data_IF_135742838632
#
_entry.id   IF_135742838632
#
_cell.length_a   1.000
_cell.length_b   1.000
_cell.length_c   1.000
_cell.angle_alpha   90.00
_cell.angle_beta   90.00
_cell.angle_gamma   90.00
#
_symmetry.space_group_name_H-M   'P 1'
#
loop_
_entity.id
_entity.type
_entity.pdbx_description
1 polymer ?
#
# COMPACT_ATOMS: atom_id res chain seq x y z
N UNK A 1 18.81 -12.46 2.96
CA UNK A 1 20.17 -11.91 2.78
C UNK A 1 20.30 -11.17 1.64
N UNK A 2 20.55 -10.07 1.68
CA UNK A 2 21.23 -9.29 0.66
C UNK A 2 22.90 -9.01 0.44
N UNK A 3 23.39 -8.85 -0.70
CA UNK A 3 24.61 -8.84 -0.89
C UNK A 3 25.32 -7.44 -1.11
N UNK A 4 26.16 -7.49 -0.27
CA UNK A 4 26.75 -5.92 0.03
C UNK A 4 27.48 -5.59 -1.72
N UNK A 5 27.12 -4.16 -1.94
CA UNK A 5 27.27 -4.12 -3.29
C UNK A 5 28.83 -3.40 -3.76
N UNK A 6 29.61 -3.34 -4.43
CA UNK A 6 31.15 -3.07 -5.19
C UNK A 6 30.83 -1.63 -5.48
N UNK A 7 30.80 -0.67 -5.40
CA UNK A 7 30.26 0.48 -6.07
C UNK A 7 31.47 0.44 -6.91
N UNK A 8 32.96 -0.26 -6.90
CA UNK A 8 33.79 -0.09 -8.18
C UNK A 8 32.80 -0.14 -9.41
N UNK A 9 31.80 -1.04 -9.62
CA UNK A 9 30.71 -1.31 -10.72
C UNK A 9 30.00 -0.37 -10.23
N UNK A 10 29.41 0.46 -9.77
CA UNK A 10 28.48 1.53 -9.68
C UNK A 10 28.84 2.92 -9.78
N UNK A 11 29.63 3.50 -10.32
CA UNK A 11 30.50 4.31 -9.99
C UNK A 11 29.12 5.71 -10.35
N UNK A 12 27.82 5.17 -10.96
CA UNK A 12 26.72 6.78 -11.00
C UNK A 12 26.15 6.77 -9.55
N UNK A 13 26.63 6.21 -8.73
CA UNK A 13 26.10 6.27 -7.04
C UNK A 13 26.63 7.66 -7.21
N UNK A 14 27.42 7.95 -7.77
CA UNK A 14 27.60 9.53 -7.73
C UNK A 14 26.65 10.33 -7.76
N UNK A 15 25.33 10.48 -8.63
CA UNK A 15 24.45 11.00 -9.22
C UNK A 15 23.54 11.69 -8.16
N UNK A 16 23.27 10.01 -7.20
CA UNK A 16 22.20 10.04 -6.29
C UNK A 16 22.02 11.48 -5.00
N UNK A 17 21.31 12.30 -4.95
CA UNK A 17 21.28 13.20 -4.05
C UNK A 17 21.64 12.49 -2.69
N UNK A 18 22.32 13.37 -2.00
CA UNK A 18 22.72 13.56 -0.36
C UNK A 18 21.58 12.88 0.44
N UNK A 19 20.63 13.42 0.17
CA UNK A 19 18.91 13.31 0.79
C UNK A 19 18.14 11.80 1.01
N UNK A 20 18.65 11.16 -0.08
CA UNK A 20 17.68 9.86 -0.61
C UNK A 20 18.98 8.75 0.42
N UNK A 21 19.90 9.31 0.73
CA UNK A 21 21.06 8.14 1.18
C UNK A 21 21.03 7.80 2.70
N UNK A 22 21.38 6.86 3.32
CA UNK A 22 22.04 6.20 4.94
C UNK A 22 20.86 6.79 5.56
N UNK A 23 20.04 6.15 5.55
CA UNK A 23 18.51 5.76 6.01
C UNK A 23 18.78 4.49 7.02
N UNK A 24 17.82 4.68 7.71
CA UNK A 24 17.74 4.02 8.76
C UNK A 24 17.90 2.22 8.71
N UNK A 25 17.52 2.14 7.38
CA UNK A 25 17.15 0.50 7.37
C UNK A 25 18.50 0.01 6.25
N UNK A 26 19.26 0.91 6.07
CA UNK A 26 20.94 0.86 5.60
C UNK A 26 21.18 2.24 5.51
N UNK A 27 22.31 2.54 7.10
CA UNK A 27 22.72 4.00 7.10
C UNK A 27 23.78 3.75 5.92
N UNK A 28 24.96 2.89 5.82
CA UNK A 28 26.16 3.37 4.73
C UNK A 28 25.60 2.98 3.40
N UNK A 29 24.81 2.60 3.04
CA UNK A 29 24.52 2.39 1.49
C UNK A 29 25.16 0.88 0.82
N UNK A 30 25.17 0.00 2.05
CA UNK A 30 25.94 -1.26 1.71
C UNK A 30 25.35 -2.17 0.82
N UNK A 31 24.18 -2.33 0.87
CA UNK A 31 23.18 -3.06 0.43
C UNK A 31 22.14 -2.69 -0.64
N UNK A 32 22.05 -1.10 -0.69
CA UNK A 32 21.04 -0.66 -1.78
C UNK A 32 21.46 0.65 -2.64
N UNK A 33 20.99 0.38 -3.19
CA UNK A 33 21.23 2.10 -4.30
C UNK A 33 19.49 2.75 -4.45
N UNK A 34 19.38 3.72 -3.96
CA UNK A 34 17.90 4.31 -4.67
C UNK A 34 17.60 4.46 -5.88
N UNK A 35 16.25 4.30 -5.88
CA UNK A 35 15.94 4.14 -7.72
C UNK A 35 15.09 5.25 -7.20
N UNK A 36 13.88 5.08 -7.04
CA UNK A 36 13.16 6.26 -6.83
C UNK A 36 12.18 6.94 -5.73
N UNK A 37 11.64 7.66 -5.44
CA UNK A 37 10.68 7.69 -4.08
C UNK A 37 9.87 8.35 -3.99
N UNK A 38 8.97 8.46 -3.19
CA UNK A 38 7.35 8.91 -2.96
C UNK A 38 6.88 9.12 -1.27
N UNK A 39 5.66 9.75 -1.61
CA UNK A 39 4.74 10.03 -0.50
C UNK A 39 3.40 9.12 -0.67
N UNK A 40 2.59 8.51 0.34
CA UNK A 40 1.64 8.40 0.29
C UNK A 40 0.35 9.45 0.55
N UNK A 41 -0.95 9.46 -0.11
CA UNK A 41 -1.74 10.08 -0.21
C UNK A 41 -3.49 9.85 0.06
N UNK A 42 -4.17 10.79 -0.23
CA UNK A 42 -5.64 10.40 -0.78
C UNK A 42 -5.48 10.34 -2.28
N UNK A 43 -5.93 9.57 -2.96
CA UNK A 43 -6.85 9.84 -4.38
C UNK A 43 -8.16 9.86 -4.23
N UNK A 44 -8.89 10.38 -4.54
CA UNK A 44 -9.92 10.53 -5.00
C UNK A 44 -11.06 11.00 -6.08
N UNK A 45 -11.94 10.65 -6.31
CA UNK A 45 -12.74 10.65 -7.36
C UNK A 45 -13.79 12.16 -7.04
N UNK A 46 -13.73 13.25 -7.74
CA UNK A 46 -13.74 14.85 -7.41
C UNK A 46 -15.07 14.38 -7.99
N UNK A 47 -15.86 14.14 -8.99
CA UNK A 47 -17.32 13.65 -9.18
C UNK A 47 -18.13 12.84 -8.16
N UNK A 48 -17.57 12.06 -7.34
CA UNK A 48 -18.32 11.42 -6.10
C UNK A 48 -17.77 11.88 -4.94
N UNK A 49 -16.89 12.89 -4.69
CA UNK A 49 -15.99 13.66 -3.74
C UNK A 49 -16.52 14.79 -3.46
N UNK A 50 -17.37 16.07 -3.05
CA UNK A 50 -17.58 16.98 -3.29
C UNK A 50 -16.56 17.96 -2.83
N UNK A 51 -16.23 17.93 -1.70
CA UNK A 51 -15.06 18.41 -0.89
C UNK A 51 -13.98 17.97 -1.09
N UNK A 52 -12.89 18.48 -1.38
CA UNK A 52 -11.10 17.70 -1.23
C UNK A 52 -11.20 17.15 0.37
N UNK A 53 -10.93 15.52 0.24
CA UNK A 53 -9.83 15.49 1.57
C UNK A 53 -9.28 15.97 2.27
N UNK A 54 -8.77 15.98 3.74
CA UNK A 54 -7.92 17.04 4.35
C UNK A 54 -7.57 16.18 5.31
N UNK A 55 -7.89 15.02 5.93
CA UNK A 55 -7.54 13.91 6.46
C UNK A 55 -7.35 12.67 6.41
N UNK A 56 -6.67 12.01 6.78
CA UNK A 56 -6.99 10.40 6.95
C UNK A 56 -7.96 9.55 7.42
N UNK A 57 -8.97 10.70 8.30
CA UNK A 57 -10.10 10.60 8.68
C UNK A 57 -11.26 10.17 7.79
N UNK A 58 -11.86 11.10 6.74
CA UNK A 58 -12.11 11.23 5.55
C UNK A 58 -12.14 9.48 4.84
N UNK A 59 -11.14 9.03 5.27
CA UNK A 59 -11.73 7.64 4.60
C UNK A 59 -12.59 6.47 5.62
N UNK A 60 -12.92 7.35 6.80
CA UNK A 60 -14.02 6.59 7.59
C UNK A 60 -14.81 7.04 7.81
N UNK A 61 -15.39 8.01 6.63
CA UNK A 61 -16.69 8.82 6.39
C UNK A 61 -17.62 7.78 5.78
N UNK A 62 -18.85 7.98 6.58
CA UNK A 62 -20.04 6.50 6.46
C UNK A 62 -20.80 7.33 5.14
N UNK A 63 -20.76 9.02 4.95
CA UNK A 63 -20.80 9.40 3.16
C UNK A 63 -20.79 8.08 2.38
N UNK A 64 -19.42 7.97 2.62
CA UNK A 64 -18.34 7.29 1.54
C UNK A 64 -18.93 5.44 1.47
N UNK A 65 -19.55 5.11 2.68
CA UNK A 65 -20.13 3.68 2.32
C UNK A 65 -19.73 2.83 1.52
N UNK A 66 -19.05 1.66 1.44
CA UNK A 66 -18.92 0.75 -0.03
C UNK A 66 -18.37 1.53 -0.91
N UNK A 67 -17.50 2.89 -0.90
CA UNK A 67 -16.54 3.46 -2.17
C UNK A 67 -15.74 3.55 -1.68
N UNK A 68 -14.92 3.44 -0.84
CA UNK A 68 -13.65 3.25 -0.11
C UNK A 68 -12.97 2.40 -0.51
N UNK A 69 -11.88 2.45 -1.01
CA UNK A 69 -10.54 1.58 -1.17
C UNK A 69 -9.92 1.36 0.41
N UNK A 70 -9.25 0.19 0.41
CA UNK A 70 -7.97 0.69 1.41
C UNK A 70 -6.57 -0.37 0.97
N UNK A 71 -5.60 -0.29 1.43
CA UNK A 71 -4.37 -1.33 0.84
C UNK A 71 -4.95 -2.67 1.35
N UNK A 72 -4.19 -3.17 0.99
CA UNK A 72 -3.67 -5.27 1.56
C UNK A 72 -3.29 -5.51 1.49
N UNK A 73 -1.80 -4.37 2.52
CA UNK A 73 -0.93 -4.49 3.27
C UNK A 73 -0.88 -4.12 4.61
N UNK A 74 -0.61 -4.68 5.36
CA UNK A 74 -0.84 -4.52 7.02
C UNK A 74 0.07 -3.49 7.41
N UNK A 75 1.30 -3.14 6.53
CA UNK A 75 2.10 -2.25 7.34
C UNK A 75 1.27 -0.52 6.93
N UNK A 76 1.20 -0.65 5.43
CA UNK A 76 0.65 0.41 4.68
C UNK A 76 -0.91 0.78 5.76
N UNK A 77 -1.52 0.17 5.52
CA UNK A 77 -2.93 0.00 6.63
C UNK A 77 -2.71 0.55 7.80
N UNK A 78 -1.80 -0.10 8.28
CA UNK A 78 -1.71 0.76 10.02
C UNK A 78 -1.36 1.71 9.78
N UNK A 79 -0.19 2.01 9.02
CA UNK A 79 0.29 3.61 8.65
C UNK A 79 -0.79 4.82 8.71
N UNK A 80 -1.99 4.17 7.81
CA UNK A 80 -3.01 5.39 7.42
C UNK A 80 -3.81 5.53 8.70
N UNK A 81 -4.17 4.17 9.85
CA UNK A 81 -4.83 4.60 10.65
C UNK A 81 -4.42 5.04 12.32
N UNK A 82 -2.79 4.47 11.91
CA UNK A 82 -2.06 5.68 13.08
C UNK A 82 -1.93 6.88 12.87
N UNK A 83 -1.62 7.28 11.76
CA UNK A 83 -1.62 8.83 11.54
C UNK A 83 -3.12 9.15 11.29
N UNK A 84 -3.85 9.08 11.41
CA UNK A 84 -5.78 9.01 11.82
C UNK A 84 -5.56 9.59 13.63
N UNK A 85 -5.22 8.51 13.81
CA UNK A 85 -4.72 8.74 15.16
C UNK A 85 -3.92 9.50 15.71
N UNK A 86 -3.23 10.29 15.52
CA UNK A 86 -2.30 11.10 15.87
C UNK A 86 -0.84 10.27 16.50
N UNK A 87 -0.48 9.40 15.79
CA UNK A 87 0.24 8.08 16.17
C UNK A 87 1.14 8.14 15.19
N UNK A 88 2.44 7.77 15.41
CA UNK A 88 3.41 7.36 14.45
C UNK A 88 3.51 6.00 13.72
N UNK A 89 3.80 5.99 12.56
CA UNK A 89 3.39 5.07 11.59
C UNK A 89 4.46 3.96 11.90
N UNK A 90 5.02 3.79 12.76
CA UNK A 90 6.04 3.18 13.52
C UNK A 90 5.56 2.28 15.14
N UNK A 91 4.96 1.30 15.31
CA UNK A 91 4.37 1.21 16.43
C UNK A 91 5.13 1.28 17.41
N UNK A 92 5.51 1.34 18.80
CA UNK A 92 6.37 1.36 19.81
C UNK A 92 5.95 0.19 20.58
N UNK A 93 5.09 -0.51 20.23
CA UNK A 93 4.64 -1.93 21.74
C UNK A 93 3.11 -2.75 20.91
N UNK A 94 3.17 -3.72 21.04
CA UNK A 94 1.68 -4.55 21.29
C UNK A 94 0.83 -4.42 20.96
N UNK A 95 0.56 -3.02 22.43
CA UNK A 95 -0.45 -2.54 22.47
C UNK A 95 -1.01 -1.52 21.94
N UNK A 96 0.06 -0.48 20.97
CA UNK A 96 -0.58 0.67 19.92
C UNK A 96 -0.79 -0.35 18.25
N UNK A 97 0.02 -1.57 18.30
CA UNK A 97 -0.92 -2.42 17.28
C UNK A 97 -2.30 -2.40 17.47
N UNK A 98 -2.97 -3.49 18.52
CA UNK A 98 -4.06 -3.87 19.25
C UNK A 98 -4.69 -2.52 19.12
N UNK A 99 -4.66 -1.50 19.42
CA UNK A 99 -5.46 -0.03 19.06
C UNK A 99 -5.55 0.55 17.59
N UNK A 100 -4.26 0.19 16.94
CA UNK A 100 -4.72 0.56 15.58
C UNK A 100 -5.44 0.06 14.58
N UNK A 101 -5.28 -1.70 15.12
CA UNK A 101 -5.94 -2.24 14.38
C UNK A 101 -7.75 -2.49 14.39
N UNK A 102 -8.03 -2.29 15.68
CA UNK A 102 -9.44 -2.04 16.09
C UNK A 102 -9.88 -0.95 15.32
N UNK A 103 -9.48 0.16 14.99
CA UNK A 103 -9.65 1.33 14.08
C UNK A 103 -9.88 0.81 13.10
N UNK A 104 -8.89 0.25 12.09
CA UNK A 104 -9.08 -0.79 10.56
C UNK A 104 -10.10 -1.49 11.17
N UNK A 105 -10.77 -2.15 12.33
CA UNK A 105 -11.40 -3.25 12.16
C UNK A 105 -13.01 -2.07 12.13
N UNK A 106 -12.68 -1.01 12.40
CA UNK A 106 -14.32 -0.20 12.58
C UNK A 106 -14.49 0.59 11.04
N UNK A 107 -13.04 0.66 10.57
CA UNK A 107 -13.66 1.39 9.33
C UNK A 107 -13.76 0.29 8.20
N UNK A 108 -14.55 -1.12 8.03
CA UNK A 108 -14.76 -2.56 7.51
C UNK A 108 -15.98 -1.95 7.05
N UNK A 109 -16.92 -0.86 7.99
CA UNK A 109 -18.07 -0.95 7.49
C UNK A 109 -17.78 0.13 6.30
N UNK A 110 -17.46 0.87 5.93
CA UNK A 110 -16.99 1.87 4.64
C UNK A 110 -16.13 1.20 3.58
N UNK A 111 -15.02 0.27 4.15
CA UNK A 111 -14.51 0.07 2.82
C UNK A 111 -15.15 -1.11 1.79
N UNK A 112 -15.15 -0.61 0.91
CA UNK A 112 -15.62 -1.28 -0.65
C UNK A 112 -14.88 -2.81 -0.94
N UNK A 113 -13.10 -2.31 -0.63
CA UNK A 113 -12.55 -3.67 -1.00
C UNK A 113 -11.06 -3.12 -0.47
N UNK A 114 -10.42 -4.28 -0.12
CA UNK A 114 -8.63 -4.39 0.02
C UNK A 114 -7.79 -4.77 -1.30
N UNK A 115 -6.93 -3.71 -1.74
CA UNK A 115 -6.26 -3.50 -2.92
C UNK A 115 -5.26 -2.82 -2.98
N UNK A 116 -4.10 -3.97 -4.11
CA UNK A 116 -3.17 -2.97 -4.46
C UNK A 116 -3.33 -2.63 -5.68
N UNK A 117 -2.55 -3.98 -6.76
CA UNK A 117 -2.78 -2.99 -7.98
C UNK A 117 -3.80 -2.94 -8.97
N UNK A 118 -4.90 -3.88 -8.15
CA UNK A 118 -6.47 -3.55 -8.60
C UNK A 118 -7.01 -2.20 -8.58
N UNK A 119 -6.00 -1.24 -7.61
CA UNK A 119 -6.89 0.28 -7.57
C UNK A 119 -6.97 0.67 -9.06
N UNK A 120 -5.92 0.63 -9.77
CA UNK A 120 -5.60 1.04 -11.07
C UNK A 120 -6.76 1.26 -11.81
N UNK A 121 -7.72 -0.07 -11.98
CA UNK A 121 -8.64 -0.51 -12.73
C UNK A 121 -10.06 0.07 -11.72
N UNK A 122 -10.31 0.34 -10.67
CA UNK A 122 -11.18 0.68 -9.87
C UNK A 122 -11.12 2.60 -9.92
N UNK A 123 -9.83 3.10 -9.88
CA UNK A 123 -10.23 4.38 -9.46
C UNK A 123 -9.75 5.20 -10.77
N UNK A 124 -9.56 4.10 -12.27
CA UNK A 124 -9.36 4.95 -13.60
C UNK A 124 -11.19 4.92 -13.79
N UNK A 125 -11.87 3.68 -13.64
CA UNK A 125 -12.92 3.08 -14.31
C UNK A 125 -14.16 4.32 -13.52
N UNK A 126 -13.46 4.69 -12.55
CA UNK A 126 -14.61 5.42 -11.31
C UNK A 126 -15.72 4.54 -10.51
N UNK A 127 -14.90 3.51 -10.20
CA UNK A 127 -15.69 2.61 -9.20
C UNK A 127 -15.93 3.21 -7.94
N UNK A 128 -15.04 3.81 -7.59
CA UNK A 128 -14.59 3.81 -5.84
C UNK A 128 -14.39 5.99 -5.42
N UNK A 129 -14.64 6.39 -4.53
CA UNK A 129 -14.66 7.54 -4.53
C UNK A 129 -13.40 7.61 -3.79
N UNK A 130 -12.75 6.97 -3.36
CA UNK A 130 -11.50 7.42 -2.21
C UNK A 130 -10.52 6.64 -2.06
N UNK A 131 -9.27 6.29 -2.11
CA UNK A 131 -7.91 5.32 -1.60
C UNK A 131 -7.21 5.88 -0.98
N UNK A 132 -6.36 5.53 -0.08
CA UNK A 132 -4.65 5.54 0.01
C UNK A 132 -4.37 5.40 -0.90
N UNK A 133 -3.23 6.08 -1.53
CA UNK A 133 -2.26 5.18 -2.80
C UNK A 133 -0.98 6.43 -2.36
N UNK A 134 0.06 5.52 -3.54
CA UNK A 134 0.86 5.93 -3.52
C UNK A 134 1.05 7.30 -4.56
N UNK A 135 2.07 8.26 -4.51
CA UNK A 135 1.72 9.42 -4.85
C UNK A 135 2.21 9.71 -6.84
N UNK A 136 3.00 8.70 -6.76
CA UNK A 136 3.63 8.07 -8.22
C UNK A 136 3.02 7.46 -9.00
N UNK A 137 1.76 6.42 -8.52
CA UNK A 137 0.90 5.87 -8.99
C UNK A 137 -0.65 6.69 -9.42
N UNK A 138 -0.99 7.51 -8.51
CA UNK A 138 -1.64 8.58 -8.52
C UNK A 138 -1.61 9.34 -9.62
N UNK A 139 -0.10 9.76 -9.92
CA UNK A 139 0.06 10.76 -10.82
C UNK A 139 -0.94 10.16 -12.58
N UNK A 140 0.14 8.68 -12.46
CA UNK A 140 -0.18 7.80 -13.62
C UNK A 140 -2.23 7.67 -13.53
N UNK A 141 -2.71 7.37 -12.99
CA UNK A 141 -4.24 6.57 -12.82
C UNK A 141 -4.68 8.81 -12.83
N UNK A 142 -4.16 9.35 -12.77
CA UNK A 142 -4.76 11.06 -12.93
C UNK A 142 -4.92 11.53 -14.17
N UNK A 143 -3.42 11.08 -14.90
CA UNK A 143 -2.91 10.81 -16.55
C UNK A 143 -4.14 10.30 -17.51
N UNK A 144 -5.27 9.51 -17.12
CA UNK A 144 -5.61 8.26 -17.66
C UNK A 144 -7.24 8.81 -17.30
N UNK A 145 -7.51 9.27 -15.75
CA UNK A 145 -8.79 9.83 -15.57
C UNK A 145 -8.89 11.15 -15.11
N UNK A 146 -9.47 12.04 -15.52
CA UNK A 146 -8.90 13.61 -15.23
C UNK A 146 -10.07 13.81 -14.15
N UNK A 147 -11.07 13.17 -13.43
CA UNK A 147 -11.75 13.27 -12.88
C UNK A 147 -11.14 12.81 -11.19
N UNK A 148 -9.76 12.28 -11.89
CA UNK A 148 -9.20 12.14 -10.14
C UNK A 148 -8.71 13.19 -9.94
N UNK A 149 -8.50 13.47 -8.88
CA UNK A 149 -7.19 14.23 -7.68
C UNK A 149 -6.59 13.33 -6.69
N UNK A 150 -5.60 14.13 -6.11
CA UNK A 150 -4.91 13.88 -5.13
C UNK A 150 -4.05 14.93 -3.89
N UNK A 151 -4.60 14.46 -2.63
CA UNK A 151 -3.82 15.69 -1.94
C UNK A 151 -2.96 14.56 -0.18
N UNK A 152 -2.57 14.94 -0.11
CA UNK A 152 -1.49 14.93 1.32
C UNK A 152 -2.19 15.62 2.64
N UNK A 153 -3.04 14.48 3.51
CA UNK A 153 -3.48 14.82 4.48
C UNK A 153 -2.49 15.48 5.40
N UNK A 154 -3.53 16.13 6.46
CA UNK A 154 -2.83 17.32 7.36
C UNK A 154 -1.92 16.56 8.24
N UNK A 155 -2.57 15.46 8.90
CA UNK A 155 -1.40 14.41 9.72
C UNK A 155 -0.26 14.04 9.35
N UNK A 156 -0.32 13.90 8.35
CA UNK A 156 1.49 13.68 7.79
C UNK A 156 1.44 12.46 7.15
N UNK A 157 2.30 11.67 6.46
CA UNK A 157 2.22 10.97 5.39
C UNK A 157 3.42 9.95 5.70
N UNK A 158 3.43 8.64 4.85
CA UNK A 158 4.57 7.80 5.16
C UNK A 158 5.26 8.66 3.55
N UNK A 159 6.81 8.71 3.78
CA UNK A 159 7.69 9.18 2.87
C UNK A 159 8.37 7.43 2.48
N UNK A 160 9.45 7.46 1.28
CA UNK A 160 9.70 5.72 1.00
C UNK A 160 10.52 6.23 -0.01
N UNK A 161 11.70 5.11 0.10
CA UNK A 161 12.90 5.09 -0.88
C UNK A 161 13.15 4.09 -1.24
N UNK A 162 12.40 3.57 -2.76
CA UNK A 162 12.69 2.10 -3.50
C UNK A 162 13.95 2.42 -3.76
N UNK A 163 14.58 1.16 -3.58
CA UNK A 163 15.95 0.97 -3.39
C UNK A 163 16.23 -0.46 -4.42
N UNK A 164 17.22 -0.36 -5.24
CA UNK A 164 17.85 -1.45 -5.99
C UNK A 164 18.52 -2.47 -5.16
N UNK A 165 18.43 -3.27 -4.51
CA UNK A 165 19.13 -4.56 -3.75
C UNK A 165 19.45 -5.82 -4.64
N UNK A 166 21.02 -6.76 -4.55
CA UNK A 166 21.33 -7.70 -5.15
C UNK A 166 20.76 -9.07 -3.98
N UNK A 167 20.18 -9.90 -4.48
CA UNK A 167 19.74 -11.15 -3.31
C UNK A 167 21.35 -12.02 -3.28
N UNK A 168 22.02 -12.27 -1.80
CA UNK A 168 23.37 -13.00 -1.78
C UNK A 168 23.34 -14.10 -2.68
N UNK A 169 22.29 -14.72 -2.76
CA UNK A 169 22.04 -16.20 -3.74
C UNK A 169 22.56 -16.02 -5.07
N UNK A 170 22.31 -14.79 -5.66
CA UNK A 170 22.82 -14.30 -6.83
C UNK A 170 23.83 -15.14 -7.23
N UNK A 171 23.95 -15.66 -8.81
CA UNK A 171 25.26 -15.63 -9.33
C UNK A 171 25.82 -14.82 -10.31
N UNK A 172 25.30 -13.76 -10.69
CA UNK A 172 25.95 -12.65 -11.87
C UNK A 172 26.02 -11.32 -10.89
N UNK A 173 26.41 -11.04 -9.58
CA UNK A 173 26.47 -10.21 -8.88
C UNK A 173 27.05 -8.59 -9.98
N UNK A 174 27.63 -8.72 -10.14
CA UNK A 174 28.80 -8.25 -11.22
C UNK A 174 28.12 -7.12 -11.93
N UNK A 175 27.27 -8.25 -13.04
CA UNK A 175 26.07 -8.19 -13.87
C UNK A 175 25.11 -7.02 -13.59
N UNK A 176 24.48 -7.83 -11.95
CA UNK A 176 23.49 -6.56 -11.57
C UNK A 176 23.77 -5.15 -10.97
N UNK A 177 25.33 -5.10 -10.60
CA UNK A 177 25.66 -3.97 -10.63
C UNK A 177 25.86 -3.07 -11.65
N UNK A 178 25.98 -3.38 -12.75
CA UNK A 178 26.24 -2.40 -13.64
C UNK A 178 24.80 -2.17 -14.33
N UNK A 179 24.13 -3.30 -14.17
CA UNK A 179 22.78 -2.91 -14.52
C UNK A 179 22.19 -1.57 -12.96
N UNK A 180 22.16 -1.79 -12.03
CA UNK A 180 21.93 -0.96 -11.19
C UNK A 180 22.77 0.35 -11.65
N UNK A 181 23.83 0.34 -11.79
CA UNK A 181 24.99 1.44 -12.39
C UNK A 181 24.36 2.18 -13.49
N UNK A 182 23.44 1.60 -14.66
CA UNK A 182 22.97 2.21 -15.80
C UNK A 182 21.77 2.37 -15.46
N UNK A 183 21.12 1.89 -14.37
CA UNK A 183 20.08 2.77 -13.69
C UNK A 183 20.15 4.16 -13.09
N UNK A 184 21.30 4.67 -12.78
CA UNK A 184 21.72 5.63 -12.44
C UNK A 184 22.27 6.79 -13.34
N UNK A 185 22.67 6.47 -14.53
CA UNK A 185 22.36 7.17 -15.37
C UNK A 185 21.82 8.06 -15.80
N UNK A 186 21.98 9.81 -15.57
CA UNK A 186 20.65 10.50 -15.77
C UNK A 186 19.76 10.34 -16.98
N UNK A 187 20.30 9.70 -18.46
CA UNK A 187 19.70 9.98 -19.50
C UNK A 187 18.33 9.25 -19.03
N UNK A 188 18.90 8.03 -18.64
CA UNK A 188 18.16 6.51 -18.33
C UNK A 188 17.13 6.97 -17.21
N UNK A 189 17.82 7.64 -15.62
CA UNK A 189 16.52 7.80 -14.80
C UNK A 189 15.94 9.02 -15.13
N UNK A 190 15.93 10.20 -16.35
CA UNK A 190 15.05 11.14 -17.13
C UNK A 190 13.62 10.19 -17.33
N UNK A 191 14.35 9.01 -18.81
CA UNK A 191 12.92 8.37 -19.39
C UNK A 191 12.20 7.37 -18.34
N UNK A 192 13.16 7.14 -17.02
CA UNK A 192 12.10 5.72 -16.34
C UNK A 192 10.85 7.29 -15.53
N UNK A 193 11.83 8.22 -14.71
CA UNK A 193 11.25 8.94 -14.07
C UNK A 193 9.98 9.52 -14.86
N UNK A 194 10.07 9.94 -16.10
CA UNK A 194 8.91 10.30 -17.12
C UNK A 194 7.71 9.65 -17.17
N UNK A 195 8.27 8.29 -17.35
CA UNK A 195 7.51 6.87 -17.69
C UNK A 195 6.43 5.95 -16.82
N UNK A 196 7.27 6.28 -15.76
CA UNK A 196 6.42 5.57 -14.36
C UNK A 196 5.99 6.43 -13.84
N UNK A 197 6.25 8.05 -13.55
CA UNK A 197 5.41 8.90 -12.58
C UNK A 197 6.15 9.57 -11.58
N UNK A 198 6.69 8.41 -10.94
CA UNK A 198 8.26 8.92 -9.59
C UNK A 198 8.76 9.56 -9.55
N UNK A 199 9.11 10.57 -8.34
CA UNK A 199 10.00 11.35 -7.96
C UNK A 199 11.11 10.37 -8.33
N UNK A 200 12.57 11.09 -8.93
CA UNK A 200 13.52 10.69 -9.11
C UNK A 200 14.89 11.06 -7.61
N UNK A 201 16.00 10.35 -7.36
CA UNK A 201 16.67 10.49 -6.49
C UNK A 201 17.71 11.28 -7.28
N UNK A 202 18.11 11.47 -8.18
CA UNK A 202 19.26 11.72 -9.18
C UNK A 202 19.25 13.24 -9.48
N UNK A 203 19.87 14.05 -9.04
CA UNK A 203 19.49 15.58 -8.87
C UNK A 203 19.96 16.12 -10.30
N UNK A 204 20.24 15.57 -11.33
CA UNK A 204 20.59 16.23 -12.71
C UNK A 204 19.18 15.65 -13.37
N UNK A 205 18.59 14.88 -13.05
CA UNK A 205 17.55 14.32 -13.64
C UNK A 205 16.10 15.35 -12.74
N UNK A 206 16.22 15.88 -11.85
CA UNK A 206 15.33 16.58 -11.23
C UNK A 206 15.78 18.18 -11.83
N UNK A 207 16.50 17.97 -12.11
CA UNK A 207 16.94 19.85 -12.51
C UNK A 207 16.44 19.37 -13.95
N UNK A 208 16.47 18.73 -14.48
CA UNK A 208 16.22 18.52 -16.32
C UNK A 208 14.62 18.58 -16.34
N UNK A 209 13.81 18.03 -15.43
CA UNK A 209 12.20 18.01 -15.75
C UNK A 209 11.64 18.90 -15.78
N UNK A 210 10.68 18.87 -16.66
CA UNK A 210 9.76 19.51 -16.90
C UNK A 210 9.25 20.49 -16.02
N UNK A 211 8.80 21.80 -15.80
CA UNK A 211 7.55 22.71 -14.53
C UNK A 211 6.91 22.02 -13.79
N UNK A 212 5.78 21.38 -14.92
CA UNK A 212 4.88 20.85 -14.57
C UNK A 212 5.17 19.55 -13.27
N UNK A 213 5.61 18.84 -13.58
CA UNK A 213 6.57 17.76 -13.11
C UNK A 213 7.01 18.33 -11.39
N UNK A 214 8.31 19.18 -11.82
CA UNK A 214 9.22 19.53 -10.81
C UNK A 214 8.56 20.32 -9.81
N UNK A 215 7.76 20.87 -10.26
CA UNK A 215 6.59 21.79 -9.31
C UNK A 215 5.47 20.99 -8.80
N UNK A 216 5.32 19.97 -9.53
CA UNK A 216 4.17 19.32 -8.92
C UNK A 216 4.17 19.43 -7.39
N UNK A 217 2.98 19.48 -6.85
CA UNK A 217 2.87 18.95 -4.74
C UNK A 217 2.49 17.61 -4.77
N UNK A 218 2.20 16.96 -5.73
CA UNK A 218 1.94 15.79 -5.64
C UNK A 218 4.16 14.61 -6.40
N UNK A 219 4.46 15.03 -6.84
CA UNK A 219 5.51 14.27 -7.07
C UNK A 219 6.20 14.90 -5.96
N UNK A 220 7.12 16.33 -5.97
CA UNK A 220 7.45 16.68 -5.33
C UNK A 220 6.66 17.58 -3.85
N UNK A 221 6.33 17.17 -2.80
CA UNK A 221 5.83 17.78 -1.64
C UNK A 221 6.52 19.05 -0.89
N UNK A 222 5.80 19.85 -0.29
CA UNK A 222 6.23 21.33 -0.08
C UNK A 222 6.70 20.42 1.43
N UNK A 223 8.08 21.71 1.56
CA UNK A 223 8.38 21.33 3.18
C UNK A 223 7.58 21.36 4.01
N UNK A 224 6.35 21.64 4.52
CA UNK A 224 5.22 21.30 4.73
C UNK A 224 5.18 20.27 5.20
N UNK A 225 4.33 19.31 3.99
CA UNK A 225 4.32 18.16 4.79
C UNK A 225 5.30 17.39 5.04
N UNK A 226 6.93 17.35 3.84
CA UNK A 226 7.76 16.54 4.53
C UNK A 226 8.27 16.83 6.20
N UNK A 227 8.07 17.94 6.38
CA UNK A 227 8.48 18.10 8.08
C UNK A 227 7.43 17.03 8.97
N UNK A 228 6.42 16.31 8.26
CA UNK A 228 5.61 15.69 8.79
C UNK A 228 5.22 14.10 8.70
N UNK A 229 6.25 13.71 7.51
CA UNK A 229 6.26 12.60 6.71
C UNK A 229 7.24 11.97 7.50
N UNK A 230 6.83 10.30 7.85
CA UNK A 230 7.97 9.41 8.64
C UNK A 230 8.16 8.50 7.26
N UNK A 231 9.01 7.94 7.79
CA UNK A 231 9.86 6.49 7.16
C UNK A 231 9.87 5.49 7.66
N UNK A 232 9.40 4.03 7.00
CA UNK A 232 9.06 2.86 7.73
C UNK A 232 10.64 2.31 8.69
N UNK A 233 10.50 2.32 10.02
CA UNK A 233 11.70 1.25 10.73
C UNK A 233 11.51 -0.14 10.58
N UNK A 234 13.04 -0.67 10.67
CA UNK A 234 12.61 -2.46 10.78
C UNK A 234 12.04 -2.15 12.12
N UNK A 235 10.84 -2.88 12.12
CA UNK A 235 10.08 -3.09 13.56
C UNK A 235 10.61 -4.60 14.79
N UNK A 236 10.61 -4.53 15.82
CA UNK A 236 11.04 -5.69 16.73
C UNK A 236 9.99 -7.05 16.11
N UNK A 237 10.27 -8.41 15.95
CA UNK A 237 9.77 -9.33 15.29
C UNK A 237 8.64 -9.52 16.31
N UNK A 238 8.43 -9.25 17.70
CA UNK A 238 7.25 -9.63 18.66
C UNK A 238 5.87 -8.48 18.07
N UNK A 239 6.15 -7.37 17.50
CA UNK A 239 5.53 -6.06 16.65
C UNK A 239 5.40 -6.24 15.74
N UNK A 240 5.86 -6.79 14.93
CA UNK A 240 5.31 -7.59 13.68
C UNK A 240 4.97 -8.75 13.43
N UNK A 241 5.08 -9.96 14.26
CA UNK A 241 4.52 -10.78 14.23
C UNK A 241 3.05 -10.65 14.91
N UNK A 242 2.59 -9.71 15.50
CA UNK A 242 1.40 -9.14 16.65
C UNK A 242 0.56 -8.73 15.40
N UNK A 243 1.47 -7.39 14.08
CA UNK A 243 0.67 -6.85 13.22
C UNK A 243 0.23 -7.64 12.06
N UNK A 244 0.50 -8.53 11.51
CA UNK A 244 0.44 -9.48 10.99
C UNK A 244 -0.77 -10.29 11.21
N UNK A 245 -0.76 -11.08 12.94
CA UNK A 245 -1.19 -11.67 13.03
C UNK A 245 -3.17 -11.37 13.07
N UNK A 246 -2.93 -9.19 13.98
CA UNK A 246 -3.82 -8.67 14.05
C UNK A 246 -4.50 -8.19 12.54
N UNK A 247 -4.16 -8.28 12.02
CA UNK A 247 -4.05 -8.33 10.58
C UNK A 247 -4.90 -9.01 10.15
N UNK A 248 -4.29 -10.52 9.75
CA UNK A 248 -5.45 -11.69 9.54
C UNK A 248 -6.66 -11.90 10.39
N UNK A 249 -6.90 -11.49 11.29
CA UNK A 249 -7.86 -11.17 12.48
C UNK A 249 -8.47 -10.46 11.75
N UNK A 250 -8.22 -9.31 11.49
CA UNK A 250 -9.15 -8.27 11.17
C UNK A 250 -9.93 -8.41 9.70
N UNK A 251 -9.09 -9.03 8.80
CA UNK A 251 -9.65 -9.19 7.45
C UNK A 251 -10.33 -9.95 7.53
N UNK A 252 -10.61 -11.15 8.78
CA UNK A 252 -11.13 -12.30 8.79
C UNK A 252 -12.98 -12.15 9.21
N UNK A 253 -12.35 -11.12 10.20
CA UNK A 253 -13.84 -10.61 10.86
C UNK A 253 -15.26 -10.62 9.64
N UNK A 254 -16.34 -11.10 10.63
CA UNK A 254 -17.38 -10.72 9.39
C UNK A 254 -17.89 -9.85 10.67
N UNK A 255 -18.55 -8.78 10.32
CA UNK A 255 -19.51 -8.15 11.05
C UNK A 255 -21.46 -8.42 10.29
N UNK A 256 -21.36 -9.18 9.82
CA UNK A 256 -22.37 -8.87 8.70
C UNK A 256 -23.63 -10.37 9.47
N UNK A 257 -22.61 -10.86 10.56
CA UNK A 257 -23.61 -12.13 11.52
C UNK A 257 -24.03 -13.08 10.41
N UNK A 258 -23.60 -13.20 8.93
CA UNK A 258 -23.89 -13.91 8.58
C UNK A 258 -23.14 -15.78 8.69
N UNK A 259 -22.78 -16.20 9.40
CA UNK A 259 -21.84 -16.83 9.91
C UNK A 259 -23.12 -17.54 10.34
N UNK A 260 -24.39 -17.54 10.86
CA UNK A 260 -25.09 -18.03 11.39
C UNK A 260 -26.05 -18.84 10.23
N UNK A 261 -25.98 -17.49 9.00
CA UNK A 261 -26.80 -18.80 7.60
C UNK A 261 -26.24 -19.65 7.08
N UNK A 262 -24.72 -19.42 7.40
CA UNK A 262 -23.58 -20.84 7.09
C UNK A 262 -24.19 -22.17 7.35
N UNK A 263 -24.30 -21.80 8.88
CA UNK A 263 -24.65 -22.95 10.00
C UNK A 263 -26.22 -23.26 9.99
N UNK A 264 -27.65 -22.36 9.00
CA UNK A 264 -28.59 -22.87 8.82
C UNK A 264 -28.24 -23.50 7.19
N UNK A 265 -27.70 -23.29 6.14
CA UNK A 265 -27.45 -23.96 5.04
C UNK A 265 -27.03 -25.26 5.12
N UNK A 266 -26.12 -25.46 6.07
CA UNK A 266 -25.17 -26.79 6.68
C UNK A 266 -26.33 -27.71 7.36
N UNK A 267 -27.13 -26.83 8.01
CA UNK A 267 -27.95 -27.97 8.97
C UNK A 267 -29.55 -28.12 7.82
N UNK A 268 -29.73 -27.10 7.25
CA UNK A 268 -30.47 -27.43 6.14
C UNK A 268 -29.88 -28.82 4.72
N UNK A 269 -29.02 -28.83 4.64
CA UNK A 269 -27.98 -29.64 3.84
C UNK A 269 -28.82 -30.74 4.47
N UNK A 270 -27.73 -31.14 5.72
CA UNK A 270 -27.87 -32.40 6.38
C UNK A 270 -29.18 -32.99 6.52
N UNK A 271 -30.58 -31.85 7.07
CA UNK A 271 -31.72 -31.91 6.69
C UNK A 271 -32.61 -33.03 6.05
N UNK A 272 -31.87 -32.48 4.63
CA UNK A 272 -32.82 -32.54 3.57
C UNK A 272 -31.49 -34.25 2.77
N UNK A 273 -30.85 -34.56 3.23
CA UNK A 273 -30.35 -35.80 2.89
C UNK A 273 -30.62 -36.26 3.70
N UNK A 274 -30.78 -36.95 5.24
CA UNK A 274 -31.32 -37.34 5.87
C UNK A 274 -33.00 -37.86 5.45
N UNK A 275 -33.98 -37.23 4.99
CA UNK A 275 -35.11 -37.16 4.68
C UNK A 275 -34.86 -38.22 3.44
N UNK A 276 -33.93 -37.70 2.80
CA UNK A 276 -33.57 -38.65 1.73
C UNK A 276 -33.43 -40.13 1.31
N UNK A 277 -32.65 -39.89 2.65
CA UNK A 277 -31.77 -41.51 2.76
C UNK A 277 -33.27 -42.45 3.73
N UNK A 278 -34.14 -41.45 4.64
CA UNK A 278 -35.04 -41.86 5.39
C UNK A 278 -36.31 -42.37 4.42
N UNK A 279 -36.88 -41.69 3.53
CA UNK A 279 -37.14 -42.06 2.14
C UNK A 279 -36.82 -43.64 1.12
N UNK A 280 -35.68 -43.33 1.43
CA UNK A 280 -35.43 -44.51 0.22
C UNK A 280 -35.44 -45.76 1.25
N UNK A 281 -35.00 -45.82 2.50
CA UNK A 281 -35.14 -47.11 3.00
C UNK A 281 -36.50 -47.01 3.45
N UNK A 282 -37.89 -46.29 3.43
CA UNK A 282 -39.11 -46.31 3.29
C UNK A 282 -39.45 -47.42 2.20
N UNK A 283 -38.80 -46.83 1.15
CA UNK A 283 -39.35 -47.74 -0.14
C UNK A 283 -38.95 -49.22 -0.33
N UNK A 284 -37.55 -49.49 0.19
CA UNK A 284 -37.06 -50.82 0.67
C UNK A 284 -37.66 -51.46 1.26
N UNK A 285 -38.76 -51.00 2.26
CA UNK A 285 -39.23 -51.74 3.25
C UNK A 285 -40.65 -52.11 2.43
N UNK A 286 -41.22 -51.23 1.66
CA UNK A 286 -42.77 -51.29 0.95
C UNK A 286 -42.08 -52.58 0.17
N UNK A 287 -40.77 -52.40 -0.67
CA UNK A 287 -41.02 -53.60 -2.01
C UNK A 287 -40.07 -55.08 -1.45
N UNK A 288 -40.39 -55.27 -0.39
CA UNK A 288 -40.22 -56.65 0.46
C UNK A 288 -41.04 -57.08 1.40
N UNK A 289 -42.33 -56.66 0.75
CA UNK A 289 -43.76 -57.00 1.40
C UNK A 289 -44.59 -57.27 0.07
#
# INVERSE_FOLDING_TARGET
MLAELDYDNIPNMANIGENYLGWSYDPDNTYSVPYTWGTTGIIYNTTMVEEPPTSWADLWDVEYAGNVLMFNNSRDAYAIAAKKMGLSLNPSSVEEVDDVMKELQAQKSVVQAYVMDEIFDKMEGGEAAMAPYYAGDALTMMDENPDLAFVSPEEGVNFFVDSMCIPASSKHKEAAEMFINFMCEPDVGYQNCDFIGYSTPITEVWERLDDDLKYSPIAYPSDEVMNKAEVFVTLPDDINAEMDAKWSEMKSYDESGSGWLIVVFLLGAIAISGFNIWRKMRKKVQDNY
#
